data_IF_812850931408
#
_entry.id   IF_812850931408
#
_cell.length_a   1.000
_cell.length_b   1.000
_cell.length_c   1.000
_cell.angle_alpha   90.00
_cell.angle_beta   90.00
_cell.angle_gamma   90.00
#
_symmetry.space_group_name_H-M   'P 1'
#
loop_
_entity.id
_entity.type
_entity.pdbx_description
1 polymer ?
#
# COMPACT_ATOMS: atom_id res chain seq x y z
N UNK A 1 23.06 53.21 31.89
CA UNK A 1 22.83 52.70 30.39
C UNK A 1 21.28 51.31 30.25
N UNK A 2 20.65 50.99 30.71
CA UNK A 2 19.75 50.63 30.87
C UNK A 2 18.33 51.90 30.00
N UNK A 3 18.21 52.75 30.95
CA UNK A 3 17.37 54.38 30.97
C UNK A 3 17.65 54.69 29.84
N UNK A 4 18.58 54.83 28.84
CA UNK A 4 18.47 55.60 27.70
C UNK A 4 18.14 54.29 26.42
N UNK A 5 18.51 53.34 27.16
CA UNK A 5 17.41 52.43 25.63
C UNK A 5 16.43 52.45 26.01
N UNK A 6 15.75 52.15 27.06
CA UNK A 6 14.08 52.54 27.36
C UNK A 6 13.56 53.95 26.47
N UNK A 7 14.03 54.78 26.66
CA UNK A 7 13.67 56.09 26.34
C UNK A 7 13.89 55.77 24.37
N UNK A 8 15.01 55.44 24.13
CA UNK A 8 15.41 55.31 22.75
C UNK A 8 13.96 54.27 22.01
N UNK A 9 13.53 53.27 22.54
CA UNK A 9 12.63 52.19 22.75
C UNK A 9 11.31 52.72 22.17
N UNK A 10 11.51 53.72 23.37
CA UNK A 10 9.86 54.80 23.27
C UNK A 10 9.44 55.26 22.28
N UNK A 11 10.71 56.32 21.42
CA UNK A 11 11.03 57.07 20.42
C UNK A 11 10.68 56.23 18.89
N UNK A 12 10.85 55.04 18.96
CA UNK A 12 10.83 54.18 17.68
C UNK A 12 10.46 53.15 17.93
N UNK A 13 9.29 52.82 18.69
CA UNK A 13 8.76 51.66 18.89
C UNK A 13 8.11 50.65 17.94
N UNK A 14 7.46 51.69 16.77
CA UNK A 14 6.61 51.10 15.71
C UNK A 14 7.96 50.54 15.08
N UNK A 15 9.07 51.30 14.79
CA UNK A 15 10.01 50.63 14.11
C UNK A 15 10.43 48.96 14.52
N UNK A 16 10.65 49.50 15.34
CA UNK A 16 11.30 47.94 16.23
C UNK A 16 10.37 47.25 16.32
N UNK A 17 8.82 47.27 16.33
CA UNK A 17 7.83 46.04 16.45
C UNK A 17 7.48 45.48 14.93
N UNK A 18 8.05 46.41 14.25
CA UNK A 18 7.88 46.04 12.80
C UNK A 18 9.16 45.18 12.64
N UNK A 19 10.09 45.41 13.08
CA UNK A 19 11.45 44.20 12.73
C UNK A 19 11.08 42.97 13.36
N UNK A 20 10.73 42.96 14.55
CA UNK A 20 10.29 41.94 15.63
C UNK A 20 9.03 41.15 14.73
N UNK A 21 7.95 41.59 14.59
CA UNK A 21 6.86 41.32 13.91
C UNK A 21 7.57 40.30 12.82
N UNK A 22 8.36 40.79 11.76
CA UNK A 22 8.92 40.50 10.54
C UNK A 22 10.26 39.00 10.98
N UNK A 23 10.55 39.08 11.85
CA UNK A 23 11.09 37.80 12.42
C UNK A 23 10.41 37.00 12.65
N UNK A 24 9.46 37.57 13.62
CA UNK A 24 8.15 36.29 13.93
C UNK A 24 7.62 35.70 13.23
N UNK A 25 6.94 36.33 12.25
CA UNK A 25 6.02 36.04 11.12
C UNK A 25 6.91 34.77 10.43
N UNK A 26 8.37 35.29 10.21
CA UNK A 26 9.41 34.57 8.77
C UNK A 26 9.79 33.29 9.60
N UNK A 27 9.74 33.39 11.02
CA UNK A 27 10.12 31.72 12.05
C UNK A 27 9.10 31.09 11.91
N UNK A 28 7.97 31.55 12.46
CA UNK A 28 6.24 31.05 12.87
C UNK A 28 6.22 30.36 10.58
N UNK A 29 6.38 30.92 9.95
CA UNK A 29 6.23 30.47 8.79
C UNK A 29 7.17 29.47 8.24
N UNK A 30 8.16 29.84 8.47
CA UNK A 30 9.51 28.51 8.52
C UNK A 30 8.62 26.90 9.32
N UNK A 31 8.65 27.42 10.47
CA UNK A 31 8.28 26.68 11.19
C UNK A 31 7.01 25.51 10.99
N UNK A 32 6.21 26.47 10.50
CA UNK A 32 4.86 25.56 10.20
C UNK A 32 4.83 24.98 8.76
N UNK A 33 6.14 25.21 7.82
CA UNK A 33 6.67 24.75 6.70
C UNK A 33 6.98 23.22 6.40
N UNK A 34 8.10 23.26 7.39
CA UNK A 34 8.50 22.20 8.14
C UNK A 34 8.00 21.02 8.84
N UNK A 35 7.06 22.02 9.72
CA UNK A 35 6.11 20.90 10.18
C UNK A 35 4.91 20.35 9.21
N UNK A 36 4.90 21.07 8.60
CA UNK A 36 4.06 20.68 7.06
C UNK A 36 4.17 19.71 6.43
N UNK A 37 5.72 19.63 5.55
CA UNK A 37 6.31 19.11 4.92
C UNK A 37 6.50 17.73 5.41
N UNK A 38 6.73 17.42 6.63
CA UNK A 38 7.27 16.43 7.61
C UNK A 38 5.84 15.50 7.88
N UNK A 39 4.59 15.92 8.28
CA UNK A 39 3.59 16.02 8.52
C UNK A 39 2.55 15.23 7.50
N UNK A 40 2.93 15.83 6.21
CA UNK A 40 2.41 15.56 4.99
C UNK A 40 2.17 14.45 4.16
N UNK A 41 3.67 14.48 4.23
CA UNK A 41 4.78 13.38 3.29
C UNK A 41 4.31 12.04 4.16
N UNK A 42 4.47 12.00 5.56
CA UNK A 42 4.23 10.63 6.40
C UNK A 42 2.44 10.56 5.86
N UNK A 43 1.92 11.66 6.02
CA UNK A 43 0.13 11.22 5.75
C UNK A 43 0.14 10.80 4.32
N UNK A 44 0.63 11.48 3.70
CA UNK A 44 0.55 11.32 1.93
C UNK A 44 1.20 9.47 1.79
N UNK A 45 1.92 9.16 2.32
CA UNK A 45 2.48 7.95 1.86
C UNK A 45 1.82 6.86 2.47
N UNK A 46 1.17 7.11 4.00
CA UNK A 46 0.23 5.84 4.31
C UNK A 46 -0.79 6.21 3.83
N UNK A 47 -1.41 7.38 3.18
CA UNK A 47 -2.99 7.30 2.56
C UNK A 47 -2.44 6.58 1.03
N UNK A 48 -1.38 6.51 0.39
CA UNK A 48 -1.52 5.97 -0.61
C UNK A 48 -1.11 4.68 -0.83
N UNK A 49 -0.32 3.77 0.26
CA UNK A 49 -0.28 3.00 0.26
C UNK A 49 -1.27 1.81 0.90
N UNK A 50 -2.22 2.96 1.93
CA UNK A 50 -3.34 1.78 2.38
C UNK A 50 -4.72 1.82 1.70
N UNK A 51 -4.57 2.97 0.85
CA UNK A 51 -6.09 2.97 0.38
C UNK A 51 -6.49 3.66 -1.24
N UNK A 52 -5.32 4.17 -1.73
CA UNK A 52 -5.33 4.84 -3.18
C UNK A 52 -4.50 3.66 -4.02
N UNK A 53 -3.30 3.02 -3.72
CA UNK A 53 -2.60 1.73 -4.16
C UNK A 53 -2.29 1.02 -3.46
N UNK A 54 -3.32 0.33 -2.88
CA UNK A 54 -3.45 -0.63 -1.88
C UNK A 54 -2.88 -2.08 -2.59
N UNK A 55 -3.69 -2.01 -3.88
CA UNK A 55 -3.61 -3.21 -4.84
C UNK A 55 -2.05 -3.46 -5.18
N UNK A 56 -1.11 -1.63 -5.48
CA UNK A 56 0.42 -1.91 -5.71
C UNK A 56 0.89 -1.93 -4.64
N UNK A 57 0.57 -2.33 -3.59
CA UNK A 57 1.43 -2.32 -2.14
C UNK A 57 1.44 -3.75 -1.78
N UNK A 58 0.83 -4.76 -2.39
CA UNK A 58 0.97 -6.09 -2.19
C UNK A 58 2.03 -6.88 -2.39
N UNK A 59 2.75 -7.54 -2.07
CA UNK A 59 3.44 -8.77 -2.67
C UNK A 59 3.40 -10.69 -2.65
N UNK A 60 3.10 -10.08 -4.33
CA UNK A 60 2.30 -11.50 -4.47
C UNK A 60 3.04 -12.54 -4.62
N UNK A 61 3.14 -13.97 -4.25
CA UNK A 61 4.17 -15.19 -4.77
C UNK A 61 2.94 -16.26 -5.48
N UNK A 62 3.74 -16.79 -6.39
CA UNK A 62 3.04 -17.96 -7.14
C UNK A 62 3.90 -19.04 -7.10
N UNK A 63 3.97 -20.26 -6.85
CA UNK A 63 4.27 -21.90 -7.08
C UNK A 63 3.34 -22.98 -7.13
N UNK A 64 4.05 -23.79 -8.41
CA UNK A 64 3.44 -24.98 -8.46
C UNK A 64 4.03 -25.90 -6.97
N UNK A 65 2.95 -26.95 -6.54
CA UNK A 65 2.80 -27.67 -5.67
C UNK A 65 3.32 -29.20 -6.16
N UNK A 66 3.53 -29.11 -7.57
CA UNK A 66 3.63 -31.00 -8.59
C UNK A 66 4.75 -31.13 -7.79
N UNK A 67 5.00 -32.65 -7.34
CA UNK A 67 6.18 -33.33 -6.72
C UNK A 67 7.01 -32.29 -5.60
N UNK A 68 6.23 -31.49 -4.63
CA UNK A 68 6.57 -31.01 -3.57
C UNK A 68 5.82 -30.77 -2.28
N UNK A 69 6.23 -30.68 -1.27
CA UNK A 69 5.83 -30.64 -0.18
C UNK A 69 5.16 -29.62 -0.07
N UNK A 70 3.79 -29.03 0.20
CA UNK A 70 3.25 -27.81 0.25
C UNK A 70 3.18 -27.35 1.74
N UNK A 71 3.83 -28.35 2.79
CA UNK A 71 3.45 -27.18 4.23
C UNK A 71 5.32 -26.81 4.38
N UNK A 72 5.94 -27.70 4.07
CA UNK A 72 7.53 -27.23 3.66
C UNK A 72 7.66 -25.64 2.97
N UNK A 73 7.29 -25.66 1.35
CA UNK A 73 6.92 -24.44 0.69
C UNK A 73 6.08 -23.57 1.26
N UNK A 74 5.17 -23.82 1.88
CA UNK A 74 4.53 -22.72 2.59
C UNK A 74 5.40 -22.42 4.09
N UNK A 75 5.75 -22.44 4.59
CA UNK A 75 6.84 -22.37 5.59
C UNK A 75 7.90 -21.47 5.49
N UNK A 76 8.48 -21.71 4.36
CA UNK A 76 9.49 -21.20 3.17
C UNK A 76 9.51 -19.57 3.19
N UNK A 77 7.99 -20.01 2.05
CA UNK A 77 7.74 -19.06 1.70
C UNK A 77 7.15 -17.62 2.23
N UNK A 78 6.38 -17.94 3.66
CA UNK A 78 5.65 -17.04 4.33
C UNK A 78 6.43 -16.56 5.33
N UNK A 79 8.10 -17.63 5.65
CA UNK A 79 8.94 -16.97 6.30
C UNK A 79 10.00 -15.77 5.52
N UNK A 80 10.21 -15.84 4.26
CA UNK A 80 10.79 -14.55 3.57
C UNK A 80 9.57 -13.78 3.29
N UNK A 81 8.29 -13.86 3.02
CA UNK A 81 6.96 -12.81 2.61
C UNK A 81 7.58 -12.22 3.96
N UNK A 82 7.30 -12.73 5.09
CA UNK A 82 7.06 -11.54 7.04
C UNK A 82 8.44 -10.50 6.73
N UNK A 83 9.75 -10.89 6.08
CA UNK A 83 10.91 -10.29 5.88
C UNK A 83 10.77 -9.55 5.10
N UNK A 84 9.56 -9.14 4.19
CA UNK A 84 9.94 -8.34 2.92
C UNK A 84 9.58 -6.48 3.36
N UNK A 85 9.16 -6.50 4.45
CA UNK A 85 8.49 -5.33 4.52
C UNK A 85 9.17 -4.45 5.86
N UNK A 86 10.44 -4.58 5.63
CA UNK A 86 11.26 -3.68 6.53
C UNK A 86 11.30 -3.85 7.82
N UNK A 87 10.43 -5.24 8.82
CA UNK A 87 9.70 -4.84 10.40
C UNK A 87 8.72 -4.36 10.45
N UNK A 88 7.68 -3.94 9.35
CA UNK A 88 6.77 -3.64 9.35
C UNK A 88 5.76 -4.65 9.89
N UNK A 89 4.64 -4.81 10.75
CA UNK A 89 3.81 -5.98 10.99
C UNK A 89 3.10 -6.23 9.23
N UNK A 90 3.90 -7.49 9.00
CA UNK A 90 2.95 -8.01 8.05
C UNK A 90 1.92 -9.21 8.37
N UNK A 91 0.75 -9.72 7.20
CA UNK A 91 0.00 -10.50 6.97
C UNK A 91 0.39 -11.07 5.80
N UNK A 92 0.42 -12.33 5.98
CA UNK A 92 0.73 -13.37 4.85
C UNK A 92 -0.89 -14.14 4.50
N UNK A 93 -1.22 -13.75 3.77
CA UNK A 93 -2.53 -14.85 3.21
C UNK A 93 -1.96 -15.76 1.91
N UNK A 94 -2.89 -17.19 1.95
CA UNK A 94 -2.54 -17.94 1.03
C UNK A 94 -4.00 -19.00 0.77
N UNK A 95 -3.87 -19.32 -0.53
CA UNK A 95 -4.77 -19.68 -1.20
C UNK A 95 -4.19 -21.25 -1.80
N UNK A 96 -4.59 -22.12 -1.81
CA UNK A 96 -4.25 -23.51 -2.37
C UNK A 96 -5.23 -23.88 -3.23
N UNK A 97 -4.93 -23.99 -4.54
CA UNK A 97 -5.79 -24.22 -6.24
C UNK A 97 -5.81 -25.80 -6.63
N UNK A 98 -6.40 -26.13 -6.92
CA UNK A 98 -6.41 -27.23 -7.86
C UNK A 98 -5.92 -27.24 -8.97
N UNK A 99 -5.75 -28.06 -10.31
CA UNK A 99 -5.74 -27.51 -11.51
C UNK A 99 -7.43 -28.02 -12.32
N UNK A 100 -7.33 -27.85 -13.31
CA UNK A 100 -8.70 -27.86 -13.80
C UNK A 100 -9.70 -28.78 -14.09
N UNK A 101 -10.76 -28.27 -13.68
CA UNK A 101 -11.61 -29.66 -14.13
C UNK A 101 -12.90 -29.21 -15.04
N UNK A 102 -13.16 -30.27 -15.80
CA UNK A 102 -14.59 -29.88 -16.82
C UNK A 102 -15.72 -29.52 -16.02
N UNK A 103 -16.71 -28.95 -16.25
CA UNK A 103 -18.06 -28.85 -16.38
C UNK A 103 -18.93 -30.04 -16.59
N UNK A 104 -19.93 -30.55 -15.78
CA UNK A 104 -20.90 -30.97 -16.66
C UNK A 104 -21.33 -30.26 -17.83
N UNK A 105 -21.91 -31.24 -19.15
CA UNK A 105 -22.45 -30.38 -20.11
C UNK A 105 -24.00 -29.79 -19.95
N UNK A 106 -24.61 -30.72 -18.64
CA UNK A 106 -26.06 -30.70 -18.51
C UNK A 106 -26.16 -28.77 -17.69
N UNK A 107 -24.95 -28.75 -17.35
CA UNK A 107 -24.91 -27.28 -16.88
C UNK A 107 -24.63 -25.93 -17.45
N UNK A 108 -24.40 -26.74 -18.85
CA UNK A 108 -24.23 -25.19 -19.99
C UNK A 108 -25.43 -23.94 -20.09
N UNK A 109 -25.07 -23.42 -20.15
CA UNK A 109 -26.22 -22.02 -20.21
C UNK A 109 -26.62 -22.51 -22.04
N UNK A 110 -27.95 -22.22 -21.82
CA UNK A 110 -28.53 -22.57 -23.32
C UNK A 110 -27.93 -21.46 -24.19
N UNK A 111 -27.83 -21.94 -25.50
CA UNK A 111 -27.75 -21.07 -26.57
C UNK A 111 -25.54 -20.92 -26.42
N UNK A 112 -25.03 -21.52 -25.38
CA UNK A 112 -23.28 -21.59 -25.57
C UNK A 112 -23.08 -22.34 -27.33
N UNK A 113 -22.21 -22.44 -28.03
CA UNK A 113 -21.34 -22.70 -28.77
C UNK A 113 -21.64 -24.06 -28.64
N UNK A 114 -21.83 -25.20 -29.66
CA UNK A 114 -21.47 -26.58 -29.28
C UNK A 114 -19.51 -26.86 -29.78
N UNK A 115 -18.75 -25.77 -29.31
CA UNK A 115 -17.33 -26.49 -29.24
C UNK A 115 -17.10 -27.09 -28.34
N UNK A 116 -16.39 -27.77 -29.30
CA UNK A 116 -15.62 -29.09 -28.33
C UNK A 116 -15.10 -29.45 -26.89
N UNK A 117 -14.78 -27.59 -26.34
CA UNK A 117 -13.79 -27.23 -25.04
C UNK A 117 -14.92 -27.01 -23.91
N UNK A 118 -14.73 -28.29 -22.71
CA UNK A 118 -15.46 -27.84 -21.52
C UNK A 118 -15.25 -26.42 -21.23
N UNK A 119 -16.59 -26.08 -20.49
CA UNK A 119 -16.51 -24.88 -19.77
C UNK A 119 -15.44 -25.52 -18.36
N UNK A 120 -14.78 -24.81 -17.50
CA UNK A 120 -13.84 -25.01 -16.98
C UNK A 120 -14.42 -24.04 -15.61
N UNK A 121 -13.97 -25.70 -14.51
CA UNK A 121 -14.05 -25.29 -12.74
C UNK A 121 -12.48 -25.55 -11.89
N UNK A 122 -12.42 -24.94 -10.92
CA UNK A 122 -11.49 -24.90 -10.15
C UNK A 122 -11.99 -24.94 -9.00
N UNK A 123 -11.17 -25.99 -7.80
CA UNK A 123 -11.25 -25.68 -6.05
C UNK A 123 -10.08 -24.48 -5.65
N UNK A 124 -10.07 -23.75 -5.20
CA UNK A 124 -9.80 -22.88 -4.53
C UNK A 124 -10.01 -22.74 -2.87
N UNK A 125 -8.72 -22.66 -1.67
CA UNK A 125 -9.23 -21.93 -0.26
C UNK A 125 -9.17 -20.75 -0.49
N UNK A 126 -10.07 -20.12 0.53
CA UNK A 126 -9.96 -18.84 0.76
C UNK A 126 -10.35 -18.30 2.16
N UNK A 127 -9.44 -17.27 2.47
CA UNK A 127 -10.20 -16.92 4.24
C UNK A 127 -12.01 -16.78 4.52
N UNK A 128 -12.53 -17.04 5.04
CA UNK A 128 -14.10 -17.18 5.43
C UNK A 128 -14.30 -15.88 5.96
N UNK A 129 -13.39 -14.66 7.06
CA UNK A 129 -13.27 -13.99 7.18
C UNK A 129 -13.57 -12.72 5.80
N UNK A 130 -13.00 -12.69 4.59
CA UNK A 130 -13.24 -12.29 3.13
C UNK A 130 -14.68 -12.58 2.68
N UNK A 131 -15.24 -13.29 3.30
CA UNK A 131 -16.36 -14.29 2.66
C UNK A 131 -17.37 -13.79 2.90
N UNK A 132 -18.88 -13.61 2.40
CA UNK A 132 -20.32 -13.48 2.91
C UNK A 132 -21.11 -14.92 2.76
N UNK A 133 -21.46 -15.73 3.33
CA UNK A 133 -22.37 -16.75 3.03
C UNK A 133 -23.95 -15.92 2.91
N UNK A 134 -24.09 -16.64 1.63
CA UNK A 134 -25.59 -15.94 1.27
C UNK A 134 -26.20 -17.35 1.35
N UNK A 135 -26.16 -18.35 1.37
CA UNK A 135 -27.18 -19.51 1.39
C UNK A 135 -26.23 -21.32 1.60
N UNK A 136 -26.93 -21.61 2.38
CA UNK A 136 -26.49 -22.87 2.68
C UNK A 136 -25.44 -23.31 4.16
N UNK A 137 -24.42 -23.89 3.80
CA UNK A 137 -23.24 -24.14 4.92
C UNK A 137 -22.22 -24.34 4.48
N UNK A 138 -21.02 -23.12 5.14
CA UNK A 138 -19.61 -23.38 4.62
C UNK A 138 -19.27 -25.05 4.47
N UNK A 139 -18.25 -25.42 3.24
CA UNK A 139 -17.86 -26.71 3.49
C UNK A 139 -16.98 -27.59 4.39
N UNK A 140 -16.92 -28.38 5.02
CA UNK A 140 -16.26 -29.50 5.78
C UNK A 140 -14.89 -30.13 4.94
N UNK A 141 -13.85 -30.49 5.93
CA UNK A 141 -12.44 -31.21 5.19
C UNK A 141 -12.80 -32.48 5.16
N UNK A 142 -12.69 -32.80 3.96
CA UNK A 142 -13.23 -34.23 3.38
C UNK A 142 -11.86 -34.80 4.05
N UNK A 143 -12.22 -36.27 4.18
CA UNK A 143 -11.62 -37.08 4.69
C UNK A 143 -10.56 -37.50 3.76
N UNK A 144 -9.62 -38.66 3.71
CA UNK A 144 -8.29 -39.59 2.65
C UNK A 144 -9.74 -40.68 2.44
N UNK A 145 -9.67 -40.55 1.06
CA UNK A 145 -10.90 -41.40 0.38
C UNK A 145 -12.09 -41.52 0.35
N UNK A 146 -12.33 -40.05 1.03
CA UNK A 146 -13.89 -39.69 0.93
C UNK A 146 -14.77 -39.81 -0.46
N UNK A 147 -15.84 -40.35 -0.50
CA UNK A 147 -16.55 -40.86 -1.78
C UNK A 147 -17.08 -38.87 -2.70
N UNK A 148 -17.46 -38.29 -1.64
CA UNK A 148 -17.75 -36.66 -2.05
C UNK A 148 -16.71 -36.10 -1.12
N UNK A 149 -17.04 -34.77 -1.96
CA UNK A 149 -16.11 -33.30 -1.45
C UNK A 149 -17.01 -32.18 -1.37
N UNK A 150 -17.54 -31.45 -0.31
CA UNK A 150 -18.27 -30.57 0.08
C UNK A 150 -17.66 -29.26 -0.61
N UNK A 151 -18.20 -28.67 -1.29
CA UNK A 151 -18.04 -27.10 -1.67
C UNK A 151 -18.92 -25.88 -1.85
N UNK A 152 -18.23 -24.34 -1.47
CA UNK A 152 -19.45 -23.32 -1.84
C UNK A 152 -18.84 -23.05 -3.15
N UNK A 153 -19.97 -22.44 -3.80
CA UNK A 153 -19.97 -21.75 -5.23
C UNK A 153 -19.78 -20.14 -4.60
N UNK A 154 -19.23 -19.34 -6.15
CA UNK A 154 -20.01 -18.16 -5.72
C UNK A 154 -21.27 -17.74 -6.25
N UNK A 155 -21.87 -16.68 -5.67
CA UNK A 155 -23.10 -16.58 -5.95
C UNK A 155 -23.64 -15.68 -7.64
N UNK A 156 -22.14 -15.45 -7.94
CA UNK A 156 -22.38 -15.09 -9.86
C UNK A 156 -22.47 -16.53 -10.52
N UNK A 157 -21.73 -17.31 -9.84
CA UNK A 157 -21.76 -18.79 -10.88
C UNK A 157 -23.19 -19.45 -10.28
N UNK A 158 -23.79 -19.38 -9.15
CA UNK A 158 -24.97 -20.22 -9.07
C UNK A 158 -25.98 -19.67 -9.36
N UNK A 159 -26.19 -18.51 -9.50
CA UNK A 159 -27.30 -17.59 -10.58
C UNK A 159 -27.17 -17.98 -11.99
N UNK A 160 -25.50 -18.01 -12.45
CA UNK A 160 -25.14 -18.70 -14.09
C UNK A 160 -25.76 -19.72 -14.52
N UNK A 161 -25.10 -20.88 -13.89
CA UNK A 161 -25.81 -22.41 -13.88
C UNK A 161 -26.87 -23.19 -13.32
N UNK A 162 -27.38 -21.64 -12.47
CA UNK A 162 -28.81 -22.50 -11.99
C UNK A 162 -28.84 -23.22 -11.01
N UNK A 163 -27.38 -23.17 -10.05
CA UNK A 163 -26.85 -24.29 -8.78
C UNK A 163 -27.77 -23.94 -7.78
N UNK A 164 -27.90 -24.81 -7.18
CA UNK A 164 -28.73 -24.24 -5.37
C UNK A 164 -27.65 -25.58 -4.70
N UNK A 165 -27.84 -24.97 -3.08
CA UNK A 165 -26.83 -26.12 -2.32
C UNK A 165 -27.68 -27.35 -2.23
N UNK A 166 -26.90 -28.27 -1.74
CA UNK A 166 -27.53 -29.73 -1.66
C UNK A 166 -27.56 -30.16 -3.15
N UNK A 167 -26.58 -29.71 -4.11
CA UNK A 167 -26.66 -30.63 -5.30
C UNK A 167 -25.74 -30.97 -5.70
N UNK A 168 -25.18 -32.38 -6.02
CA UNK A 168 -24.07 -33.21 -6.39
C UNK A 168 -23.70 -32.88 -8.09
N UNK A 169 -22.59 -32.83 -8.27
CA UNK A 169 -22.00 -32.95 -9.17
C UNK A 169 -20.55 -33.73 -9.50
N UNK A 170 -20.26 -34.38 -10.49
CA UNK A 170 -19.53 -34.88 -11.22
C UNK A 170 -18.25 -33.95 -11.76
N UNK A 171 -17.14 -33.44 -11.72
CA UNK A 171 -16.24 -32.89 -12.17
C UNK A 171 -15.15 -33.54 -13.21
N UNK A 172 -15.48 -33.94 -14.06
CA UNK A 172 -13.96 -34.47 -14.74
C UNK A 172 -12.71 -33.56 -14.79
N UNK A 173 -11.71 -34.65 -14.35
CA UNK A 173 -9.99 -33.75 -14.02
C UNK A 173 -9.78 -33.57 -15.77
N UNK A 174 -9.45 -32.60 -15.86
CA UNK A 174 -8.85 -32.33 -17.63
C UNK A 174 -7.61 -32.55 -17.52
N UNK A 175 -6.59 -33.21 -16.87
CA UNK A 175 -5.32 -33.58 -16.60
C UNK A 175 -5.00 -34.94 -16.46
N UNK A 176 -6.07 -35.45 -16.58
CA UNK A 176 -6.05 -36.58 -16.91
C UNK A 176 -6.30 -37.70 -15.67
N UNK A 177 -6.99 -37.01 -14.48
CA UNK A 177 -6.91 -37.61 -13.51
C UNK A 177 -8.45 -38.19 -12.52
N UNK A 178 -8.85 -38.42 -11.90
CA UNK A 178 -9.87 -39.61 -11.72
C UNK A 178 -11.31 -38.09 -11.96
N UNK A 179 -12.24 -38.70 -12.23
CA UNK A 179 -13.09 -37.56 -11.34
C UNK A 179 -13.90 -37.25 -10.55
N UNK A 180 -13.83 -36.00 -10.02
CA UNK A 180 -14.09 -35.61 -8.89
C UNK A 180 -15.89 -35.18 -8.19
N UNK A 181 -16.30 -36.28 -7.12
CA UNK A 181 -17.53 -36.24 -6.80
C UNK A 181 -17.68 -35.06 -5.95
N UNK A 182 -18.33 -34.15 -6.54
CA UNK A 182 -18.76 -32.95 -5.30
C UNK A 182 -20.26 -32.62 -4.84
N UNK A 183 -20.08 -32.18 -3.78
CA UNK A 183 -21.66 -30.99 -3.16
C UNK A 183 -21.24 -30.36 -2.87
N UNK A 184 -22.13 -29.08 -3.63
CA UNK A 184 -22.82 -27.73 -3.65
C UNK A 184 -23.19 -27.60 -2.21
N UNK A 185 -22.25 -27.03 -1.05
CA UNK A 185 -23.14 -26.83 0.48
C UNK A 185 -23.60 -25.74 0.90
N UNK A 186 -22.84 -24.99 -0.39
CA UNK A 186 -23.25 -23.21 0.19
C UNK A 186 -23.14 -22.42 -1.33
N UNK A 187 -23.26 -21.16 -0.96
CA UNK A 187 -23.33 -20.05 -1.81
C UNK A 187 -22.42 -18.94 -1.38
N UNK A 188 -21.44 -18.20 -1.74
CA UNK A 188 -20.75 -17.23 -1.12
C UNK A 188 -20.61 -16.26 -2.24
N UNK A 189 -20.44 -14.60 -1.65
CA UNK A 189 -19.85 -13.63 -2.18
C UNK A 189 -18.51 -13.40 -1.22
N UNK A 190 -17.60 -12.59 -1.99
CA UNK A 190 -16.67 -11.72 -1.98
C UNK A 190 -17.34 -10.33 -0.50
N UNK A 191 -17.28 -10.53 0.60
CA UNK A 191 -17.35 -9.39 1.18
C UNK A 191 -17.08 -7.86 0.91
N UNK A 192 -15.96 -8.02 0.33
CA UNK A 192 -15.36 -6.36 -0.60
C UNK A 192 -14.57 -7.02 -1.89
N UNK A 193 -15.03 -6.51 -2.87
CA UNK A 193 -14.63 -7.14 -4.06
C UNK A 193 -13.22 -5.97 -4.57
N UNK A 194 -13.29 -5.20 -4.02
CA UNK A 194 -12.23 -4.72 -4.53
C UNK A 194 -11.34 -4.53 -3.53
N UNK A 195 -11.25 -5.36 -2.44
CA UNK A 195 -10.42 -5.25 -1.67
C UNK A 195 -8.68 -6.03 -2.41
N UNK A 196 -7.08 -5.84 -2.15
CA UNK A 196 -6.31 -6.49 -3.09
C UNK A 196 -6.48 -8.09 -2.84
N UNK A 197 -6.91 -7.95 -1.79
CA UNK A 197 -6.63 -9.61 -1.66
C UNK A 197 -7.34 -10.78 -2.92
N UNK A 198 -8.17 -10.39 -3.64
CA UNK A 198 -8.95 -10.51 -4.87
C UNK A 198 -7.65 -11.14 -5.73
N UNK A 199 -6.40 -10.09 -5.38
CA UNK A 199 -5.40 -11.35 -6.47
C UNK A 199 -4.80 -12.77 -6.44
N UNK A 200 -5.35 -12.90 -5.26
CA UNK A 200 -4.71 -14.88 -5.13
C UNK A 200 -6.11 -15.18 -5.99
N UNK A 201 -7.19 -14.47 -6.27
CA UNK A 201 -7.89 -15.64 -7.23
C UNK A 201 -7.15 -15.40 -8.69
N UNK A 202 -7.39 -16.14 -9.46
CA UNK A 202 -6.86 -15.92 -10.96
C UNK A 202 -8.31 -15.16 -11.39
N UNK A 203 -9.14 -15.19 -10.92
CA UNK A 203 -11.14 -14.35 -11.88
C UNK A 203 -11.31 -13.45 -10.49
N UNK A 204 -10.15 -12.92 -10.21
CA UNK A 204 -10.17 -11.79 -9.11
C UNK A 204 -12.00 -11.62 -7.96
N UNK A 205 -11.85 -12.63 -7.82
CA UNK A 205 -13.37 -12.36 -6.72
C UNK A 205 -14.56 -12.74 -7.90
N UNK A 206 -14.44 -12.19 -9.20
CA UNK A 206 -15.48 -11.96 -10.44
C UNK A 206 -16.71 -13.33 -10.50
N UNK A 207 -16.07 -14.66 -9.92
CA UNK A 207 -16.51 -16.21 -10.00
C UNK A 207 -16.79 -16.35 -11.42
N UNK A 208 -16.36 -15.45 -12.84
CA UNK A 208 -16.89 -15.83 -14.37
C UNK A 208 -15.66 -15.23 -15.13
N UNK A 209 -15.20 -15.80 -15.62
CA UNK A 209 -14.49 -15.15 -16.78
C UNK A 209 -14.36 -16.06 -17.75
N UNK A 210 -14.79 -15.43 -18.89
CA UNK A 210 -14.63 -15.68 -20.46
C UNK A 210 -13.60 -15.11 -21.18
N UNK A 211 -12.41 -16.31 -21.62
CA UNK A 211 -11.60 -15.74 -22.50
C UNK A 211 -11.12 -16.90 -23.75
N UNK A 212 -10.35 -18.15 -24.44
CA UNK A 212 -10.63 -18.80 -25.03
C UNK A 212 -11.60 -19.96 -24.41
N UNK A 213 -12.16 -19.98 -22.91
CA UNK A 213 -13.66 -21.29 -22.45
C UNK A 213 -13.32 -20.28 -21.69
N UNK A 214 -14.77 -20.90 -20.99
CA UNK A 214 -15.61 -19.93 -19.93
C UNK A 214 -15.21 -20.97 -18.42
N UNK A 215 -14.11 -20.05 -17.58
CA UNK A 215 -14.30 -20.86 -16.04
C UNK A 215 -15.28 -20.12 -15.32
N UNK A 216 -15.81 -21.31 -14.83
CA UNK A 216 -16.61 -20.40 -13.32
C UNK A 216 -16.46 -21.05 -11.77
N UNK A 217 -15.73 -20.38 -11.16
CA UNK A 217 -15.25 -20.67 -9.75
C UNK A 217 -14.41 -19.09 -9.56
N UNK A 218 -13.76 -19.39 -8.73
CA UNK A 218 -13.07 -21.02 -7.63
C UNK A 218 -14.28 -21.07 -7.13
N UNK A 219 -14.23 -22.76 -6.96
CA UNK A 219 -15.22 -23.04 -6.04
C UNK A 219 -14.30 -23.10 -4.23
N UNK A 220 -14.93 -23.01 -3.30
CA UNK A 220 -14.68 -22.55 -2.27
C UNK A 220 -14.43 -24.19 -2.19
N UNK A 221 -13.18 -25.06 -1.42
CA UNK A 221 -13.10 -25.80 -1.13
C UNK A 221 -12.33 -25.75 0.40
N UNK A 222 -12.68 -26.83 1.74
CA UNK A 222 -11.94 -26.76 3.15
C UNK A 222 -10.33 -26.56 2.62
N UNK A 223 -9.50 -25.90 3.41
CA UNK A 223 -7.90 -26.64 3.37
C UNK A 223 -7.80 -27.90 3.76
N UNK A 224 -8.44 -28.52 4.90
CA UNK A 224 -8.22 -30.36 5.08
C UNK A 224 -8.71 -30.70 3.82
N UNK A 225 -9.21 -30.91 2.72
CA UNK A 225 -9.44 -31.20 1.69
C UNK A 225 -8.38 -31.41 0.86
N UNK A 226 -7.85 -30.22 0.81
CA UNK A 226 -6.41 -30.44 -0.07
C UNK A 226 -5.05 -31.14 1.13
N UNK A 227 -5.41 -30.83 2.25
CA UNK A 227 -4.24 -31.35 2.86
C UNK A 227 -4.55 -33.26 3.04
N UNK A 228 -5.44 -33.88 3.09
CA UNK A 228 -6.11 -34.56 2.97
C UNK A 228 -5.50 -35.74 1.73
N UNK A 229 -5.01 -34.63 0.82
CA UNK A 229 -4.84 -35.60 -0.76
C UNK A 229 -6.46 -35.64 -1.71
N UNK A 230 -7.45 -35.56 -0.95
CA UNK A 230 -8.96 -36.13 -1.48
C UNK A 230 -8.50 -35.14 -3.15
N UNK A 231 -8.14 -34.07 -2.78
CA UNK A 231 -8.09 -33.16 -4.41
C UNK A 231 -6.65 -32.45 -4.63
N UNK A 232 -6.31 -32.91 -5.65
CA UNK A 232 -4.64 -32.48 -6.20
C UNK A 232 -4.36 -31.24 -5.97
N UNK A 233 -3.75 -30.39 -4.81
CA UNK A 233 -3.16 -29.35 -5.09
C UNK A 233 -2.34 -28.95 -6.49
N UNK A 234 -2.71 -27.64 -7.01
CA UNK A 234 -1.62 -27.50 -8.63
C UNK A 234 -0.87 -26.81 -8.26
N UNK A 235 -1.38 -25.34 -7.55
CA UNK A 235 -0.61 -24.43 -7.14
C UNK A 235 -0.82 -23.83 -6.00
N UNK A 236 -0.03 -22.84 -5.20
CA UNK A 236 -0.32 -21.87 -3.95
C UNK A 236 0.41 -20.83 -4.45
N UNK A 237 -0.65 -19.83 -3.89
CA UNK A 237 -0.41 -18.20 -4.02
C UNK A 237 -0.30 -17.97 -2.74
N UNK A 238 0.35 -17.10 -2.74
CA UNK A 238 0.51 -16.42 -0.99
C UNK A 238 0.41 -14.48 -1.72
N UNK A 239 0.30 -13.71 -0.62
CA UNK A 239 0.15 -12.36 -1.03
C UNK A 239 0.38 -12.18 0.61
N UNK A 240 1.50 -11.32 0.53
CA UNK A 240 1.92 -10.55 1.98
C UNK A 240 1.27 -9.05 1.80
N UNK A 241 0.65 -8.56 2.53
CA UNK A 241 0.22 -6.83 3.14
C UNK A 241 1.39 -6.72 4.15
N UNK A 242 1.26 -5.14 4.60
CA UNK A 242 2.18 -4.66 5.56
C UNK A 242 0.94 -3.77 6.16
N UNK A 243 0.88 -3.72 7.53
CA UNK A 243 0.70 -2.30 8.17
C UNK A 243 1.38 -1.30 7.95
N UNK A 244 1.41 -0.54 7.28
CA UNK A 244 1.79 0.92 6.98
C UNK A 244 1.42 2.45 7.60
N UNK A 245 1.08 1.49 8.81
CA UNK A 245 0.50 2.87 9.82
C UNK A 245 1.71 3.49 10.36
N UNK A 246 2.71 2.77 10.46
CA UNK A 246 4.28 3.30 11.05
C UNK A 246 4.94 3.55 9.82
N UNK A 247 4.44 3.50 8.42
CA UNK A 247 5.26 3.92 7.20
C UNK A 247 5.59 5.79 7.27
N UNK A 248 6.51 5.93 6.92
CA UNK A 248 7.19 7.39 6.88
C UNK A 248 7.69 7.54 5.67
N UNK A 249 7.89 9.21 5.21
CA UNK A 249 8.66 9.09 4.00
C UNK A 249 10.05 8.96 4.21
N UNK A 250 11.26 9.00 5.60
CA UNK A 250 12.18 8.27 5.34
C UNK A 250 12.18 6.67 5.28
N UNK A 251 11.54 6.28 5.59
CA UNK A 251 11.60 4.71 5.72
C UNK A 251 11.23 4.27 4.25
N UNK A 252 10.71 5.00 3.18
CA UNK A 252 10.85 4.56 1.68
C UNK A 252 11.60 3.65 1.33
N UNK A 253 13.38 4.11 1.28
CA UNK A 253 14.09 3.92 0.74
C UNK A 253 14.49 2.64 1.39
N UNK A 254 14.65 1.96 3.10
CA UNK A 254 14.61 1.15 3.40
C UNK A 254 13.25 -0.03 3.37
N UNK A 255 12.18 0.34 3.13
CA UNK A 255 11.43 -0.48 2.30
C UNK A 255 11.25 -0.51 1.04
N UNK A 256 12.03 0.08 -0.17
CA UNK A 256 11.75 -0.34 -0.98
C UNK A 256 13.19 -1.36 -1.46
N UNK A 257 14.61 -1.35 -0.99
CA UNK A 257 16.04 -1.97 -0.72
C UNK A 257 15.14 -3.58 -0.17
N UNK A 258 14.26 -3.40 1.02
CA UNK A 258 13.81 -4.81 2.09
C UNK A 258 13.30 -5.50 0.47
N UNK A 259 12.14 -4.85 -0.13
CA UNK A 259 11.43 -5.76 -0.99
C UNK A 259 12.29 -6.32 -1.99
N UNK A 260 13.03 -5.75 -2.73
CA UNK A 260 14.03 -6.05 -3.61
C UNK A 260 14.94 -7.32 -3.44
N UNK A 261 15.56 -7.13 -2.27
CA UNK A 261 15.69 -8.41 -1.21
C UNK A 261 15.19 -9.70 -1.25
N UNK A 262 14.17 -9.15 -0.72
CA UNK A 262 13.49 -10.51 -0.32
C UNK A 262 12.79 -11.00 -1.68
N UNK A 263 12.56 -10.21 -2.75
CA UNK A 263 12.35 -10.99 -4.24
C UNK A 263 13.50 -11.48 -5.00
N UNK A 264 14.61 -10.72 -4.82
CA UNK A 264 15.98 -11.78 -5.01
C UNK A 264 16.30 -12.81 -4.35
N UNK A 265 16.28 -12.93 -3.26
CA UNK A 265 16.49 -14.07 -2.22
C UNK A 265 15.40 -14.89 -2.66
N UNK A 266 14.47 -15.01 -2.95
CA UNK A 266 13.13 -15.36 -3.04
C UNK A 266 13.07 -16.78 -4.38
N UNK A 267 13.95 -15.42 -4.96
CA UNK A 267 14.39 -16.21 -6.69
C UNK A 267 15.77 -17.68 -6.63
N UNK A 268 16.64 -16.99 -5.57
CA UNK A 268 17.63 -17.50 -5.31
C UNK A 268 17.58 -18.84 -4.23
N UNK A 269 17.02 -19.19 -3.74
CA UNK A 269 16.66 -20.09 -2.60
C UNK A 269 15.90 -21.01 -3.71
N UNK A 270 16.31 -22.21 -3.16
CA UNK A 270 16.17 -23.84 -4.04
C UNK A 270 14.63 -24.19 -3.84
N UNK A 271 14.38 -23.61 -2.41
CA UNK A 271 12.87 -24.15 -2.31
C UNK A 271 11.90 -23.80 -2.78
N UNK A 272 12.27 -22.43 -2.78
CA UNK A 272 11.20 -21.54 -3.57
C UNK A 272 11.43 -20.73 -4.98
N UNK A 273 12.69 -21.32 -5.62
CA UNK A 273 13.14 -20.33 -6.94
C UNK A 273 12.62 -20.70 -8.00
N UNK A 274 11.31 -21.98 -8.19
CA UNK A 274 10.53 -22.25 -9.07
C UNK A 274 9.08 -20.99 -8.46
N UNK A 275 9.40 -20.01 -7.88
CA UNK A 275 8.11 -19.11 -7.31
C UNK A 275 8.30 -18.27 -7.88
N UNK A 276 6.86 -17.57 -8.77
CA UNK A 276 6.81 -16.46 -9.62
C UNK A 276 6.58 -15.54 -8.52
N UNK A 277 7.25 -14.25 -8.55
CA UNK A 277 7.06 -13.32 -7.71
C UNK A 277 6.59 -12.31 -8.27
N UNK A 278 5.33 -11.27 -7.70
CA UNK A 278 4.72 -10.13 -8.38
C UNK A 278 4.84 -9.11 -7.64
N UNK A 279 5.44 -7.62 -7.45
CA UNK A 279 5.09 -6.84 -6.67
C UNK A 279 5.35 -5.79 -7.26
N UNK A 280 4.00 -4.72 -7.28
CA UNK A 280 4.19 -3.05 -7.53
C UNK A 280 4.79 -1.88 -6.91
N UNK A 281 5.23 -2.57 -6.18
CA UNK A 281 5.63 -1.81 -4.78
C UNK A 281 6.94 -0.61 -4.51
N UNK A 282 8.37 -1.19 -5.35
CA UNK A 282 9.12 -0.67 -5.67
C UNK A 282 9.20 0.42 -6.26
N UNK A 283 8.17 -0.03 -7.77
CA UNK A 283 7.99 1.58 -8.56
C UNK A 283 6.90 2.32 -8.01
N UNK A 284 6.08 2.17 -7.18
CA UNK A 284 5.19 2.85 -5.80
C UNK A 284 6.14 3.91 -5.40
N UNK A 285 7.00 2.83 -4.19
CA UNK A 285 7.89 3.88 -3.51
C UNK A 285 8.95 5.22 -3.93
N UNK A 286 9.26 4.64 -5.73
CA UNK A 286 10.54 5.49 -6.18
C UNK A 286 9.81 6.85 -6.43
N UNK A 287 8.49 6.42 -6.80
CA UNK A 287 7.17 7.54 -7.59
C UNK A 287 6.88 8.46 -6.41
N UNK A 288 6.40 7.59 -5.10
CA UNK A 288 6.42 8.74 -4.08
C UNK A 288 7.69 9.57 -3.89
N UNK A 289 8.86 8.65 -3.92
CA UNK A 289 10.19 9.72 -3.69
C UNK A 289 10.00 10.36 -4.40
N UNK A 290 10.24 10.64 -5.40
CA UNK A 290 10.03 11.53 -6.38
C UNK A 290 9.53 12.55 -6.83
N UNK A 291 7.70 12.59 -6.27
CA UNK A 291 6.98 13.34 -5.75
C UNK A 291 7.08 14.35 -4.81
N UNK A 292 7.54 13.76 -3.66
CA UNK A 292 7.91 14.28 -2.41
C UNK A 292 8.92 14.92 -2.28
N UNK A 293 10.30 14.60 -3.27
CA UNK A 293 11.44 15.41 -3.34
C UNK A 293 11.12 16.43 -4.49
N UNK A 294 10.20 16.71 -5.09
CA UNK A 294 9.36 17.93 -6.05
C UNK A 294 8.59 18.73 -5.32
N UNK A 295 7.93 18.02 -4.65
CA UNK A 295 7.07 19.23 -3.56
C UNK A 295 7.76 19.80 -2.40
N UNK A 296 9.16 19.25 -2.00
CA UNK A 296 9.76 19.49 -0.88
C UNK A 296 10.13 21.21 -1.60
N UNK A 297 10.95 20.47 -2.96
CA UNK A 297 11.75 21.75 -3.68
C UNK A 297 10.70 22.46 -4.07
N UNK A 298 9.75 22.76 -4.31
CA UNK A 298 8.77 24.07 -4.85
C UNK A 298 8.50 24.63 -3.29
N UNK A 299 8.20 23.92 -2.51
CA UNK A 299 8.53 24.58 -0.95
C UNK A 299 9.36 25.47 -0.65
N UNK A 300 10.68 24.68 -0.68
CA UNK A 300 11.74 25.52 -0.58
C UNK A 300 12.06 26.89 -1.54
N UNK A 301 11.84 26.67 -2.29
CA UNK A 301 12.07 27.82 -3.16
C UNK A 301 11.04 29.02 -3.06
N UNK A 302 9.71 28.54 -2.46
CA UNK A 302 8.90 29.57 -2.07
C UNK A 302 9.35 30.08 -0.54
N UNK A 303 10.07 29.33 0.25
CA UNK A 303 9.85 29.54 1.19
C UNK A 303 11.68 31.02 1.82
N UNK A 304 12.22 30.30 0.38
CA UNK A 304 13.79 31.41 0.14
C UNK A 304 13.23 32.58 -0.34
N UNK A 305 12.45 32.02 -1.03
CA UNK A 305 11.53 33.77 -1.31
C UNK A 305 10.83 34.82 -0.24
N UNK A 306 10.26 34.32 0.09
CA UNK A 306 9.76 34.59 1.80
C UNK A 306 10.95 35.13 2.54
N UNK A 307 11.86 34.68 2.58
CA UNK A 307 13.06 35.06 3.51
C UNK A 307 13.99 36.09 3.16
N UNK A 308 13.89 36.44 1.58
CA UNK A 308 14.58 37.35 1.09
C UNK A 308 13.77 38.70 0.73
N UNK A 309 12.46 38.47 1.03
CA UNK A 309 11.56 39.22 0.93
C UNK A 309 11.25 40.07 2.68
N UNK A 310 11.69 39.14 3.67
CA UNK A 310 11.75 39.04 4.79
C UNK A 310 13.12 40.08 5.18
N UNK A 311 14.02 39.54 4.70
CA UNK A 311 15.48 39.93 4.60
C UNK A 311 15.69 42.14 3.93
N UNK A 312 14.90 41.84 2.98
CA UNK A 312 15.10 43.38 1.89
C UNK A 312 13.93 43.85 3.36
N UNK A 313 12.65 43.67 3.81
CA UNK A 313 12.29 44.52 4.61
C UNK A 313 13.10 45.12 5.94
N UNK A 314 13.74 44.23 6.82
CA UNK A 314 14.86 44.18 7.56
C UNK A 314 15.62 45.49 7.12
N UNK A 315 16.32 45.86 6.20
CA UNK A 315 17.17 45.98 5.45
C UNK A 315 16.46 47.54 5.54
N UNK A 316 15.48 47.92 4.48
CA UNK A 316 14.31 49.14 4.40
C UNK A 316 14.30 49.62 6.02
N UNK A 317 13.77 48.91 7.06
CA UNK A 317 13.71 49.07 8.54
C UNK A 317 15.09 49.83 8.95
N UNK A 318 15.79 49.21 8.67
CA UNK A 318 17.67 49.92 9.04
C UNK A 318 18.06 50.72 8.69
N UNK A 319 17.52 51.22 7.12
CA UNK A 319 17.87 52.31 6.50
C UNK A 319 17.02 53.54 7.38
N UNK A 320 15.87 53.39 7.04
CA UNK A 320 15.11 54.54 7.96
C UNK A 320 15.33 54.65 9.35
N UNK A 321 15.55 54.07 10.26
CA UNK A 321 15.92 54.06 11.25
C UNK A 321 17.51 54.82 11.39
N UNK A 322 18.40 54.66 9.76
CA UNK A 322 20.33 55.18 9.93
C UNK A 322 19.84 56.79 9.32
N UNK A 323 18.92 57.28 8.39
CA UNK A 323 18.30 58.18 8.02
C UNK A 323 17.82 59.06 8.95
N UNK A 324 17.13 58.34 9.98
CA UNK A 324 16.44 59.53 11.01
C UNK A 324 17.18 59.76 12.25
N UNK A 325 18.22 58.92 12.25
CA UNK A 325 19.45 59.11 13.10
C UNK A 325 20.64 60.14 12.39
N UNK A 326 20.69 60.34 10.98
CA UNK A 326 21.67 61.25 10.50
C UNK A 326 21.66 62.80 10.78
N UNK A 327 20.16 63.17 10.95
CA UNK A 327 19.78 64.74 11.68
C UNK A 327 20.73 64.65 13.03
N UNK A 328 20.64 63.82 14.14
CA UNK A 328 21.05 63.51 14.99
C UNK A 328 22.42 63.76 15.26
N UNK A 329 23.09 62.80 14.17
CA UNK A 329 24.10 62.61 14.35
C UNK A 329 24.91 64.42 13.43
N UNK A 330 24.30 64.83 12.63
CA UNK A 330 24.69 65.93 12.16
C UNK A 330 24.61 66.74 13.04
N UNK A 331 23.69 67.27 14.01
CA UNK A 331 23.78 68.14 15.08
C UNK A 331 25.03 68.12 16.36
N UNK A 332 25.28 66.51 16.33
CA UNK A 332 26.28 66.20 17.50
C UNK A 332 27.44 66.65 16.92
N UNK A 333 27.35 66.73 15.73
CA UNK A 333 28.88 67.17 14.83
C UNK A 333 29.44 68.55 15.23
N UNK A 334 28.10 69.56 14.51
CA UNK A 334 28.44 70.48 14.61
C UNK A 334 28.33 70.90 15.61
N UNK A 335 28.60 70.34 17.29
CA UNK A 335 28.69 70.66 18.46
C UNK A 335 30.30 70.25 18.71
N UNK A 336 31.30 69.93 17.81
CA UNK A 336 32.61 69.55 18.18
C UNK A 336 32.79 68.00 18.45
N UNK A 337 31.28 66.40 18.36
CA UNK A 337 31.73 64.93 18.44
C UNK A 337 32.65 64.83 17.63
N UNK A 338 33.45 63.56 18.04
CA UNK A 338 34.70 63.31 17.21
C UNK A 338 34.35 61.83 16.82
N UNK A 339 34.88 61.85 15.57
CA UNK A 339 34.49 60.19 14.81
C UNK A 339 34.41 59.22 15.22
N UNK A 340 35.50 58.52 16.58
CA UNK A 340 35.35 57.71 17.04
C UNK A 340 34.35 57.22 18.25
N UNK A 341 34.11 58.98 19.02
CA UNK A 341 32.82 58.66 20.00
C UNK A 341 31.58 58.56 19.14
N UNK A 342 31.12 58.76 18.49
CA UNK A 342 29.78 58.54 17.36
C UNK A 342 29.88 57.34 17.37
N UNK A 343 30.72 56.43 16.84
CA UNK A 343 30.86 55.17 16.56
C UNK A 343 30.68 54.18 17.56
N UNK A 344 31.44 54.69 18.54
CA UNK A 344 31.46 53.72 19.82
C UNK A 344 29.88 54.17 20.35
N UNK A 345 28.97 54.72 20.01
CA UNK A 345 27.71 55.28 20.61
C UNK A 345 26.49 54.32 19.54
N UNK A 346 27.16 53.97 18.18
CA UNK A 346 25.98 53.65 17.64
C UNK A 346 26.13 51.85 17.63
N UNK A 347 27.01 51.23 17.97
CA UNK A 347 27.29 50.15 18.29
C UNK A 347 26.37 49.57 19.80
N UNK A 348 26.34 50.09 20.73
CA UNK A 348 25.91 49.78 21.85
C UNK A 348 24.04 50.38 21.81
#
# INVERSE_FOLDING_TARGET
MTGFVLLRVRAHRLLLAAAVLTVLLTTCVLAALAAYTGAIGDAAVRRTLQHQAADRATFDAKASLTGKDAAALDQAVRGRLRGAFDGLPTHVATSTRSGPYALPLALRPTGAPKGSDPDLTLLATFDRARLDLVGGNWPRPAAKGAGDVEVAVPEAVARALHIAAGRPLTLADRLGGPPLHITVTGVYRPADPASPYWQLDPLAGRGVHTLAFTTYGPLLADPGTFASGRVAADEMSWQATADFGGAGAGRIGALEASVKDATAALGADRATGSAQTTTGLPDLLDGLRRSLLVTRSTLLIGAFQLVILAAFALLLVAQLLAEERAGETALLRARGGSRGRVARLAAG
#
